data_IF_386517081352
#
_entry.id   IF_386517081352
#
_cell.length_a   1.000
_cell.length_b   1.000
_cell.length_c   1.000
_cell.angle_alpha   90.00
_cell.angle_beta   90.00
_cell.angle_gamma   90.00
#
_symmetry.space_group_name_H-M   'P 1'
#
loop_
_entity.id
_entity.type
_entity.pdbx_description
1 polymer ?
#
# COMPACT_ATOMS: atom_id res chain seq x y z
N UNK A 1 9.44 17.93 -10.39
CA UNK A 1 8.27 16.90 -9.68
C UNK A 1 8.31 15.42 -10.82
N UNK A 2 8.76 14.81 -10.02
CA UNK A 2 8.54 12.97 -10.99
C UNK A 2 7.35 12.37 -10.66
N UNK A 3 6.52 12.35 -11.71
CA UNK A 3 5.27 11.88 -11.55
C UNK A 3 3.60 12.06 -11.28
N UNK A 4 3.53 12.70 -12.45
CA UNK A 4 2.37 13.50 -12.96
C UNK A 4 0.70 12.68 -12.75
N UNK A 5 0.13 13.33 -13.25
CA UNK A 5 -1.48 12.62 -13.37
C UNK A 5 -1.38 11.50 -14.55
N UNK A 6 -0.63 12.19 -15.47
CA UNK A 6 -0.58 11.65 -16.90
C UNK A 6 0.17 10.26 -16.41
N UNK A 7 1.53 10.57 -16.01
CA UNK A 7 2.72 9.42 -15.81
C UNK A 7 1.99 8.06 -15.18
N UNK A 8 1.26 8.88 -13.87
CA UNK A 8 0.57 8.07 -12.86
C UNK A 8 -0.58 7.11 -13.52
N UNK A 9 -1.17 7.36 -14.43
CA UNK A 9 -2.51 6.80 -15.26
C UNK A 9 -1.43 5.63 -15.80
N UNK A 10 -0.44 6.34 -16.45
CA UNK A 10 0.32 5.08 -17.69
C UNK A 10 1.25 4.12 -16.81
N UNK A 11 1.49 4.37 -15.30
CA UNK A 11 1.59 3.23 -14.24
C UNK A 11 0.90 2.26 -14.12
N UNK A 12 -0.29 2.93 -13.61
CA UNK A 12 -1.23 1.87 -13.88
C UNK A 12 -2.10 1.14 -14.53
N UNK A 13 -2.40 1.36 -15.67
CA UNK A 13 -2.07 0.73 -17.15
C UNK A 13 -1.52 -0.20 -17.02
N UNK A 14 -0.07 0.39 -16.94
CA UNK A 14 1.06 -0.81 -17.01
C UNK A 14 0.93 -2.26 -15.92
N UNK A 15 0.95 -1.64 -14.71
CA UNK A 15 0.60 -2.34 -13.71
C UNK A 15 -0.62 -3.52 -13.72
N UNK A 16 -1.98 -3.10 -14.38
CA UNK A 16 -2.97 -3.46 -14.20
C UNK A 16 -2.89 -4.94 -15.98
N UNK A 17 -1.85 -4.57 -17.08
CA UNK A 17 -1.53 -5.18 -17.64
C UNK A 17 -0.76 -6.69 -17.70
N UNK A 18 0.25 -6.19 -16.89
CA UNK A 18 1.19 -6.98 -16.51
C UNK A 18 0.37 -8.00 -15.20
N UNK A 19 -0.53 -7.54 -14.50
CA UNK A 19 -0.63 -8.31 -12.94
C UNK A 19 0.52 -7.53 -12.40
N UNK A 20 0.93 -6.63 -12.15
CA UNK A 20 1.59 -6.72 -10.84
C UNK A 20 0.95 -5.56 -9.88
N UNK A 21 1.47 -5.81 -8.55
CA UNK A 21 0.72 -5.91 -7.66
C UNK A 21 1.68 -5.27 -6.71
N UNK A 22 1.55 -4.99 -4.83
CA UNK A 22 2.35 -5.11 -4.34
C UNK A 22 1.72 -6.28 -3.29
N UNK A 23 2.72 -6.65 -2.32
CA UNK A 23 2.46 -7.85 -1.54
C UNK A 23 1.96 -6.59 0.01
N UNK A 24 0.92 -7.33 0.36
CA UNK A 24 0.57 -6.56 1.23
C UNK A 24 -0.06 -7.29 2.96
N UNK A 25 0.10 -6.58 4.33
CA UNK A 25 -0.64 -7.07 5.43
C UNK A 25 -1.75 -6.35 5.17
N UNK A 26 -2.99 -6.87 5.32
CA UNK A 26 -4.17 -5.45 5.57
C UNK A 26 -4.67 -6.07 6.90
N UNK A 27 -4.79 -4.48 7.49
CA UNK A 27 -5.23 -4.30 9.30
C UNK A 27 -6.00 -3.24 9.17
N UNK A 28 -7.03 -3.80 10.58
CA UNK A 28 -8.21 -2.60 10.61
C UNK A 28 -7.42 -1.35 11.02
N UNK A 29 -8.85 -0.24 10.92
CA UNK A 29 -8.34 0.68 11.37
C UNK A 29 -7.66 1.34 12.76
N UNK A 30 -8.36 0.45 13.87
CA UNK A 30 -8.00 0.07 14.87
C UNK A 30 -6.35 -0.26 15.26
N UNK A 31 -5.62 -0.28 14.52
CA UNK A 31 -4.62 -1.39 14.29
C UNK A 31 -3.17 -0.37 13.96
N UNK A 32 -3.85 0.86 13.46
CA UNK A 32 -2.69 1.70 13.12
C UNK A 32 -1.65 2.19 13.46
N UNK A 33 -1.86 2.17 15.00
CA UNK A 33 -1.00 2.50 15.98
C UNK A 33 0.21 1.35 16.07
N UNK A 34 0.07 -0.18 16.38
CA UNK A 34 0.72 -1.32 16.05
C UNK A 34 1.67 -1.31 14.88
N UNK A 35 0.58 -1.09 13.89
CA UNK A 35 0.98 -1.33 12.25
C UNK A 35 2.25 -0.41 12.47
N UNK A 36 1.85 0.55 12.87
CA UNK A 36 3.37 1.74 12.59
C UNK A 36 4.61 1.56 13.28
N UNK A 37 4.16 0.67 14.94
CA UNK A 37 5.61 0.29 15.00
C UNK A 37 6.29 -0.68 14.80
N UNK A 38 5.34 -1.87 14.44
CA UNK A 38 6.27 -2.50 13.41
C UNK A 38 6.53 -2.13 12.09
N UNK A 39 6.73 -0.87 11.32
CA UNK A 39 6.89 -0.78 10.35
C UNK A 39 8.69 0.09 10.51
N UNK A 40 8.18 0.47 12.09
CA UNK A 40 9.60 1.28 12.57
C UNK A 40 10.99 0.62 13.11
N UNK A 41 10.12 -1.23 13.32
CA UNK A 41 10.85 -2.24 13.50
C UNK A 41 11.45 -3.03 12.02
N UNK A 42 11.09 -2.85 11.11
CA UNK A 42 11.17 -3.14 9.70
C UNK A 42 10.31 -4.67 10.28
N UNK A 43 9.43 -4.81 10.80
CA UNK A 43 8.60 -6.00 10.54
C UNK A 43 7.76 -6.14 9.91
N UNK A 44 7.48 -5.95 8.84
CA UNK A 44 6.32 -5.50 7.39
C UNK A 44 7.13 -6.45 6.07
N UNK A 45 6.09 -7.49 5.44
CA UNK A 45 6.52 -7.61 4.14
C UNK A 45 5.95 -7.48 3.10
N UNK A 46 5.70 -5.92 2.51
CA UNK A 46 6.45 -4.92 2.30
C UNK A 46 5.47 -3.61 2.50
N UNK A 47 4.13 -3.93 2.94
CA UNK A 47 3.16 -2.66 3.17
C UNK A 47 2.24 -3.47 3.70
N UNK A 48 1.34 -2.41 4.51
CA UNK A 48 -0.21 -2.18 5.39
C UNK A 48 -0.56 -1.53 4.91
N UNK A 49 -2.23 -1.82 4.47
CA UNK A 49 -3.15 -1.35 4.12
C UNK A 49 -4.04 -1.76 4.89
N UNK A 50 -4.73 -0.54 5.04
CA UNK A 50 -5.68 -0.22 5.98
C UNK A 50 -7.04 -0.64 5.49
N UNK A 51 -7.96 -1.49 5.71
CA UNK A 51 -9.08 -1.64 5.20
C UNK A 51 -10.47 -0.58 6.05
N UNK A 52 -10.39 0.13 5.08
CA UNK A 52 -11.41 1.62 5.64
C UNK A 52 -13.22 1.27 5.71
N UNK A 53 -13.21 -0.14 5.36
CA UNK A 53 -14.70 -0.38 5.57
C UNK A 53 -14.28 -1.12 7.56
N UNK A 54 -13.34 -0.83 8.20
CA UNK A 54 -12.86 -0.70 9.86
C UNK A 54 -13.36 0.13 10.55
N UNK A 55 -13.65 1.05 9.74
CA UNK A 55 -14.04 2.70 10.81
C UNK A 55 -15.21 2.28 11.21
#
# INVERSE_FOLDING_TARGET
MIGGIAETQEMLDFCAAHGIGAEIEVIAASEINEAYDRVRRSDVRYRFVIDTATI
#
